data_IF_630565172820
#
_entry.id   IF_630565172820
#
_cell.length_a   1.000
_cell.length_b   1.000
_cell.length_c   1.000
_cell.angle_alpha   90.00
_cell.angle_beta   90.00
_cell.angle_gamma   90.00
#
_symmetry.space_group_name_H-M   'P 1'
#
loop_
_entity.id
_entity.type
_entity.pdbx_description
1 polymer ?
#
# COMPACT_ATOMS: atom_id res chain seq x y z
N UNK A 1 -60.31 7.43 -29.65
CA UNK A 1 -59.09 7.42 -29.01
C UNK A 1 -59.15 6.87 -27.46
N UNK A 2 -58.57 5.77 -27.48
CA UNK A 2 -57.21 5.52 -28.20
C UNK A 2 -55.69 5.89 -27.00
N UNK A 3 -56.01 5.85 -26.16
CA UNK A 3 -54.75 6.41 -25.27
C UNK A 3 -54.41 5.38 -24.11
N UNK A 4 -54.99 4.39 -23.91
CA UNK A 4 -55.06 3.81 -22.47
C UNK A 4 -54.46 1.93 -22.77
N UNK A 5 -53.99 1.80 -23.65
CA UNK A 5 -53.75 0.17 -23.71
C UNK A 5 -52.16 0.60 -23.57
N UNK A 6 -51.09 1.28 -23.47
CA UNK A 6 -49.56 1.38 -23.64
C UNK A 6 -49.10 1.15 -22.24
N UNK A 7 -49.88 1.55 -21.21
CA UNK A 7 -49.40 1.27 -19.69
C UNK A 7 -49.91 -0.24 -18.77
N UNK A 8 -50.23 -1.13 -19.73
CA UNK A 8 -50.78 -2.55 -18.87
C UNK A 8 -49.44 -3.33 -19.23
N UNK A 9 -48.77 -4.06 -18.30
CA UNK A 9 -47.41 -4.79 -18.25
C UNK A 9 -48.12 -6.08 -18.55
N UNK A 10 -47.75 -6.71 -19.46
CA UNK A 10 -47.84 -7.90 -20.42
C UNK A 10 -47.66 -9.63 -19.61
N UNK A 11 -48.01 -9.74 -18.86
CA UNK A 11 -47.62 -11.67 -18.55
C UNK A 11 -47.00 -11.69 -17.50
N UNK A 12 -47.36 -11.13 -16.02
CA UNK A 12 -47.46 -11.86 -14.93
C UNK A 12 -48.72 -11.88 -14.24
N UNK A 13 -49.05 -13.21 -14.04
CA UNK A 13 -50.24 -13.23 -12.82
C UNK A 13 -49.87 -12.90 -11.77
N UNK A 14 -50.63 -12.17 -11.24
CA UNK A 14 -50.83 -11.91 -9.41
C UNK A 14 -50.72 -13.09 -8.49
N UNK A 15 -49.54 -14.06 -8.39
CA UNK A 15 -50.20 -15.68 -7.69
C UNK A 15 -50.41 -14.89 -6.35
N UNK A 16 -51.78 -15.17 -5.86
CA UNK A 16 -52.04 -14.80 -4.61
C UNK A 16 -51.15 -15.82 -3.41
N UNK A 17 -50.49 -15.92 -3.00
CA UNK A 17 -49.42 -16.71 -2.23
C UNK A 17 -49.72 -16.23 -0.61
N UNK A 18 -50.30 -17.46 0.01
CA UNK A 18 -51.03 -17.64 1.10
C UNK A 18 -49.87 -16.95 2.61
N UNK A 19 -50.55 -16.68 3.46
CA UNK A 19 -50.40 -16.17 4.97
C UNK A 19 -49.86 -17.53 5.65
N UNK A 20 -49.48 -18.67 5.12
CA UNK A 20 -48.82 -19.70 5.22
C UNK A 20 -47.04 -19.58 5.37
N UNK A 21 -46.68 -18.51 5.04
CA UNK A 21 -45.12 -18.59 5.11
C UNK A 21 -44.41 -17.77 6.52
N UNK A 22 -45.56 -17.21 6.55
CA UNK A 22 -45.28 -16.48 8.18
C UNK A 22 -44.92 -17.15 9.50
N UNK A 23 -45.90 -18.66 9.21
CA UNK A 23 -45.60 -19.37 10.36
C UNK A 23 -45.01 -20.34 10.53
N UNK A 24 -43.84 -20.18 9.22
CA UNK A 24 -42.32 -21.46 9.30
C UNK A 24 -41.15 -20.45 9.74
N UNK A 25 -41.47 -18.79 9.86
CA UNK A 25 -40.30 -17.99 9.94
C UNK A 25 -40.10 -17.94 11.73
N UNK A 26 -41.08 -18.32 12.01
CA UNK A 26 -41.01 -18.23 13.48
C UNK A 26 -40.85 -19.09 14.59
N UNK A 27 -40.18 -20.78 13.95
CA UNK A 27 -39.59 -21.67 14.51
C UNK A 27 -38.13 -21.78 14.18
N UNK A 28 -37.62 -21.11 13.53
CA UNK A 28 -36.03 -21.17 13.06
C UNK A 28 -35.76 -20.10 13.71
N UNK A 29 -36.04 -18.83 14.27
CA UNK A 29 -35.54 -17.82 14.52
C UNK A 29 -34.48 -17.72 15.68
N UNK A 30 -35.10 -18.66 17.16
CA UNK A 30 -34.40 -18.62 18.41
C UNK A 30 -32.99 -19.72 18.37
N UNK A 31 -32.39 -20.57 17.56
CA UNK A 31 -31.48 -21.09 17.47
C UNK A 31 -29.75 -20.38 16.96
N UNK A 32 -30.40 -19.03 15.57
CA UNK A 32 -29.58 -18.64 15.26
C UNK A 32 -28.95 -17.08 15.90
N UNK A 33 -30.09 -16.53 16.76
CA UNK A 33 -29.51 -15.39 17.42
C UNK A 33 -29.02 -16.38 18.93
N UNK A 34 -29.19 -17.47 18.80
CA UNK A 34 -28.27 -17.92 20.24
C UNK A 34 -27.16 -18.46 19.54
N UNK A 35 -26.63 -18.77 18.50
CA UNK A 35 -25.35 -18.80 18.16
C UNK A 35 -24.88 -17.54 18.04
N UNK A 36 -25.31 -16.83 17.27
CA UNK A 36 -24.77 -15.66 16.81
C UNK A 36 -23.95 -14.70 18.71
N UNK A 37 -25.14 -14.72 19.44
CA UNK A 37 -24.79 -14.10 20.86
C UNK A 37 -23.45 -14.99 21.25
N UNK A 38 -23.94 -16.45 21.24
CA UNK A 38 -22.62 -17.10 22.10
C UNK A 38 -21.33 -17.30 21.07
N UNK A 39 -21.15 -16.49 19.44
CA UNK A 39 -20.03 -16.45 19.29
C UNK A 39 -19.47 -15.03 19.34
N UNK A 40 -20.29 -13.84 19.49
CA UNK A 40 -19.63 -13.07 19.62
C UNK A 40 -19.26 -12.58 21.22
N UNK A 41 -19.91 -13.49 22.52
CA UNK A 41 -19.08 -13.56 23.66
C UNK A 41 -17.82 -13.98 23.65
N UNK A 42 -18.11 -15.26 22.92
CA UNK A 42 -16.57 -16.42 22.57
C UNK A 42 -15.10 -15.23 22.43
N UNK A 43 -15.71 -14.73 21.59
CA UNK A 43 -14.87 -13.75 20.84
C UNK A 43 -14.22 -12.23 21.64
N UNK A 44 -15.58 -11.73 22.39
CA UNK A 44 -15.04 -10.55 23.49
C UNK A 44 -14.10 -11.22 24.50
N UNK A 45 -14.38 -12.43 24.89
CA UNK A 45 -13.74 -13.47 25.91
C UNK A 45 -12.29 -13.54 25.48
N UNK A 46 -11.94 -13.74 23.89
CA UNK A 46 -10.53 -13.60 23.68
C UNK A 46 -9.88 -11.74 22.85
N UNK A 47 -10.69 -11.32 23.23
CA UNK A 47 -10.21 -9.52 22.86
C UNK A 47 -9.44 -9.21 24.34
N UNK A 48 -8.40 -9.76 24.79
CA UNK A 48 -7.73 -9.35 25.48
C UNK A 48 -7.15 -8.17 24.72
N UNK A 49 -7.43 -6.63 25.51
CA UNK A 49 -6.81 -5.32 25.21
C UNK A 49 -4.84 -6.02 24.78
N UNK A 50 -4.40 -4.82 24.16
CA UNK A 50 -2.81 -4.50 23.65
C UNK A 50 -2.12 -4.79 25.15
N UNK A 51 -1.31 -5.84 25.17
CA UNK A 51 -0.41 -5.64 26.26
C UNK A 51 1.17 -5.23 25.27
N UNK A 52 1.57 -3.76 26.17
CA UNK A 52 2.64 -3.17 25.53
C UNK A 52 3.81 -4.08 26.10
N UNK A 53 4.22 -4.85 25.61
CA UNK A 53 5.68 -5.49 26.04
C UNK A 53 6.56 -6.05 25.32
N UNK A 54 7.51 -5.76 25.04
CA UNK A 54 8.47 -6.32 23.41
C UNK A 54 8.68 -7.85 23.90
N UNK A 55 8.86 -8.84 22.62
CA UNK A 55 9.05 -10.07 22.86
C UNK A 55 9.16 -10.74 21.45
N UNK A 56 10.13 -10.56 20.90
CA UNK A 56 10.36 -10.72 19.42
C UNK A 56 10.62 -12.50 19.58
N UNK A 57 9.41 -13.40 18.98
CA UNK A 57 9.85 -14.55 18.71
C UNK A 57 10.64 -14.98 17.42
N UNK A 58 11.48 -15.43 17.49
CA UNK A 58 12.39 -16.38 16.06
C UNK A 58 12.35 -17.41 16.32
N UNK A 59 11.20 -17.71 15.52
CA UNK A 59 11.11 -19.08 14.73
C UNK A 59 12.32 -19.65 14.24
N UNK A 60 12.97 -20.45 14.63
CA UNK A 60 13.87 -21.32 13.46
C UNK A 60 13.08 -22.23 13.22
N UNK A 61 13.70 -22.17 11.74
CA UNK A 61 13.24 -22.65 10.43
C UNK A 61 14.20 -23.65 9.94
N UNK A 62 14.32 -24.74 10.71
CA UNK A 62 15.18 -26.59 10.44
C UNK A 62 15.13 -26.25 8.92
N UNK A 63 16.01 -26.28 8.35
CA UNK A 63 16.37 -26.26 7.05
C UNK A 63 16.41 -27.60 6.34
N UNK A 64 15.06 -28.05 5.97
CA UNK A 64 15.26 -29.69 4.91
C UNK A 64 15.65 -29.46 4.00
N UNK A 65 16.98 -31.12 4.22
CA UNK A 65 17.76 -30.86 3.32
C UNK A 65 17.70 -31.55 1.94
N UNK A 66 17.23 -30.84 0.88
CA UNK A 66 16.77 -31.67 -0.63
C UNK A 66 17.93 -32.16 -0.42
N UNK A 67 17.96 -33.44 -1.34
CA UNK A 67 19.20 -34.38 -1.59
C UNK A 67 19.17 -33.79 -3.30
N UNK A 68 20.69 -33.28 -3.80
CA UNK A 68 21.09 -32.74 -4.92
C UNK A 68 22.54 -33.55 -5.28
N UNK A 69 22.97 -34.79 -5.76
CA UNK A 69 24.23 -34.94 -6.47
C UNK A 69 25.54 -35.04 -5.43
N UNK A 70 26.14 -35.77 -5.07
CA UNK A 70 27.69 -36.19 -4.43
C UNK A 70 28.52 -36.42 -5.85
N UNK A 71 29.02 -35.75 -6.43
CA UNK A 71 30.31 -36.39 -7.15
C UNK A 71 31.33 -36.09 -6.35
N UNK A 72 32.08 -37.03 -5.57
CA UNK A 72 32.80 -36.90 -5.38
C UNK A 72 34.31 -36.12 -6.29
N UNK A 73 35.44 -34.95 -5.46
CA UNK A 73 36.37 -34.92 -5.97
C UNK A 73 37.74 -35.52 -5.10
N UNK A 74 38.43 -36.09 -5.09
CA UNK A 74 39.73 -36.70 -5.01
C UNK A 74 40.24 -35.68 -4.41
N UNK A 75 41.11 -35.45 -3.38
CA UNK A 75 41.83 -34.68 -2.96
C UNK A 75 43.23 -34.06 -3.94
N UNK A 76 43.60 -33.02 -4.09
CA UNK A 76 44.54 -32.33 -5.14
C UNK A 76 45.26 -31.39 -4.45
N UNK A 77 46.32 -31.70 -3.68
CA UNK A 77 46.89 -31.37 -2.29
C UNK A 77 47.19 -29.59 -2.58
N UNK A 78 48.02 -28.69 -1.71
CA UNK A 78 47.85 -27.45 -1.70
C UNK A 78 48.86 -26.80 -2.75
N UNK A 79 48.68 -25.62 -3.79
CA UNK A 79 49.71 -24.46 -4.47
C UNK A 79 49.74 -23.71 -3.72
N UNK A 80 51.00 -22.17 -3.37
CA UNK A 80 51.57 -22.02 -2.71
C UNK A 80 50.78 -20.46 -2.11
N UNK A 81 51.13 -19.89 -0.89
CA UNK A 81 50.94 -18.49 -1.06
C UNK A 81 51.54 -17.54 -1.95
N UNK A 82 51.26 -16.55 -2.03
CA UNK A 82 51.40 -15.23 -2.92
C UNK A 82 50.49 -14.64 -4.02
N UNK A 83 49.94 -13.88 -4.56
CA UNK A 83 50.79 -12.39 -4.45
C UNK A 83 49.90 -11.16 -4.54
N UNK A 84 50.24 -10.43 -3.40
CA UNK A 84 49.10 -9.39 -3.10
C UNK A 84 49.60 -8.44 -4.93
N UNK A 85 49.00 -7.94 -5.78
CA UNK A 85 49.07 -6.58 -6.28
C UNK A 85 48.76 -5.23 -5.95
N UNK A 86 49.16 -4.86 -5.35
CA UNK A 86 48.45 -2.71 -5.09
C UNK A 86 48.60 -2.10 -6.69
N UNK A 87 47.52 -1.66 -6.72
CA UNK A 87 47.88 -0.44 -8.17
C UNK A 87 46.91 0.42 -7.51
N UNK A 88 46.46 1.68 -8.23
CA UNK A 88 45.94 2.38 -7.70
C UNK A 88 44.30 2.67 -7.88
N UNK A 89 43.44 2.33 -7.04
CA UNK A 89 41.97 2.44 -7.37
C UNK A 89 40.74 1.21 -7.16
N UNK A 90 41.51 -0.06 -7.06
CA UNK A 90 40.92 -1.24 -7.24
C UNK A 90 41.13 -1.79 -5.46
N UNK A 91 40.27 -1.86 -5.01
CA UNK A 91 39.91 -3.07 -3.77
C UNK A 91 39.35 -3.94 -4.55
N UNK A 92 40.16 -5.30 -4.76
CA UNK A 92 39.54 -6.71 -4.74
C UNK A 92 39.18 -6.85 -3.85
N UNK A 93 38.13 -7.36 -3.22
CA UNK A 93 38.11 -7.93 -1.92
C UNK A 93 37.79 -9.10 -2.57
N UNK A 94 38.82 -9.97 -2.02
CA UNK A 94 38.76 -11.83 -2.51
C UNK A 94 37.13 -12.24 -1.66
N UNK A 95 36.37 -12.95 -1.91
CA UNK A 95 35.34 -13.55 -1.37
C UNK A 95 36.02 -14.70 -0.40
N UNK A 96 35.76 -14.48 0.71
CA UNK A 96 36.30 -15.87 1.82
C UNK A 96 35.49 -16.81 1.93
N UNK A 97 34.03 -16.57 1.62
CA UNK A 97 33.02 -17.16 1.33
C UNK A 97 32.25 -17.35 2.57
N UNK A 98 32.74 -16.38 3.66
CA UNK A 98 31.89 -16.45 5.17
C UNK A 98 30.54 -15.24 4.39
N UNK A 99 29.65 -15.27 4.68
CA UNK A 99 28.18 -14.46 4.53
C UNK A 99 28.37 -14.37 6.02
N UNK A 100 28.84 -14.35 7.03
CA UNK A 100 28.60 -14.29 8.28
C UNK A 100 29.03 -12.78 8.75
N UNK A 101 30.22 -12.07 8.17
CA UNK A 101 30.98 -10.48 7.89
C UNK A 101 29.87 -9.66 7.23
N UNK A 102 29.29 -9.88 6.66
CA UNK A 102 28.73 -8.78 6.06
C UNK A 102 27.35 -8.79 6.72
N UNK A 103 27.07 -8.05 7.37
CA UNK A 103 25.60 -8.34 8.50
C UNK A 103 24.83 -7.49 7.57
N UNK A 104 23.82 -7.79 7.06
CA UNK A 104 22.76 -6.88 6.03
C UNK A 104 22.14 -7.75 4.97
N UNK A 105 20.85 -7.51 3.76
CA UNK A 105 20.95 -7.96 2.82
C UNK A 105 21.72 -7.32 1.59
N UNK A 106 22.33 -7.67 0.76
CA UNK A 106 22.79 -7.83 0.03
C UNK A 106 22.26 -7.53 -1.29
N UNK A 107 21.57 -6.02 -1.61
CA UNK A 107 20.57 -5.88 -2.55
C UNK A 107 21.43 -5.68 -3.97
N UNK A 108 21.90 -6.58 -4.54
CA UNK A 108 22.61 -5.98 -6.38
C UNK A 108 21.29 -5.18 -6.95
N UNK A 109 21.68 -4.03 -7.18
CA UNK A 109 21.13 -3.12 -8.35
C UNK A 109 21.59 -3.09 -9.27
N UNK A 110 21.11 -3.34 -10.39
CA UNK A 110 21.22 -2.56 -11.88
C UNK A 110 21.71 -1.25 -11.58
N UNK A 111 23.27 -0.91 -12.30
CA UNK A 111 23.63 0.45 -11.91
C UNK A 111 23.27 1.51 -12.96
N UNK A 112 22.43 0.79 -13.93
CA UNK A 112 21.74 1.17 -15.40
C UNK A 112 20.39 1.53 -15.28
N UNK A 113 19.84 1.41 -13.68
CA UNK A 113 18.36 1.71 -13.52
C UNK A 113 18.43 2.81 -12.56
N UNK A 114 17.76 3.64 -12.34
CA UNK A 114 17.20 4.54 -11.70
C UNK A 114 16.59 4.33 -10.14
N UNK A 115 17.46 4.30 -9.66
CA UNK A 115 16.95 3.64 -7.19
C UNK A 115 15.57 4.35 -7.68
N UNK A 116 14.43 3.34 -7.59
CA UNK A 116 13.65 4.33 -6.88
C UNK A 116 13.49 4.56 -5.79
N UNK A 117 12.94 6.19 -5.84
CA UNK A 117 12.96 6.89 -4.86
C UNK A 117 12.37 7.41 -3.56
N UNK A 118 11.69 6.96 -2.70
CA UNK A 118 11.23 7.06 -2.11
C UNK A 118 10.90 7.79 -0.74
N UNK A 119 9.61 8.61 -0.65
CA UNK A 119 9.44 9.70 -0.28
C UNK A 119 9.50 9.59 1.34
N UNK A 120 10.09 10.51 2.16
CA UNK A 120 9.76 10.40 3.62
C UNK A 120 8.14 10.51 3.80
N UNK A 121 7.79 9.86 5.37
CA UNK A 121 6.38 9.55 5.60
C UNK A 121 5.93 10.57 5.95
N UNK A 122 4.60 10.72 5.54
CA UNK A 122 4.08 12.35 6.40
C UNK A 122 3.18 11.86 6.98
N UNK A 123 2.43 12.87 8.21
CA UNK A 123 2.82 14.43 8.18
C UNK A 123 4.27 14.50 9.34
N UNK A 124 5.31 15.34 9.16
CA UNK A 124 6.43 16.03 9.47
C UNK A 124 5.53 16.69 10.77
N UNK A 125 6.00 16.44 11.71
CA UNK A 125 5.66 16.84 13.14
C UNK A 125 5.18 18.33 13.31
N UNK A 126 6.59 18.96 12.80
CA UNK A 126 6.74 20.34 13.22
C UNK A 126 5.85 21.41 11.84
N UNK A 127 5.24 20.59 11.41
CA UNK A 127 4.53 21.09 9.88
C UNK A 127 3.06 21.11 10.08
N UNK A 128 2.45 20.77 10.58
CA UNK A 128 1.22 20.65 11.34
C UNK A 128 0.24 21.43 12.67
N UNK A 129 -0.43 21.73 12.14
CA UNK A 129 -1.51 22.19 13.80
C UNK A 129 -2.68 21.50 13.99
N UNK A 130 -3.30 21.99 14.70
CA UNK A 130 -4.39 21.46 15.32
C UNK A 130 -5.46 22.26 14.84
N UNK A 131 -6.66 21.65 14.04
CA UNK A 131 -7.58 22.59 13.49
C UNK A 131 -8.85 21.75 14.02
N UNK A 132 -9.85 22.49 13.80
CA UNK A 132 -11.57 21.48 14.44
C UNK A 132 -12.09 20.25 13.55
N UNK A 133 -11.38 20.00 12.37
CA UNK A 133 -11.66 18.61 11.55
C UNK A 133 -10.04 17.86 11.55
N UNK A 134 -9.37 17.98 12.50
CA UNK A 134 -7.91 17.17 12.05
C UNK A 134 -6.81 18.08 11.70
N UNK A 135 -5.65 17.87 11.57
CA UNK A 135 -4.68 18.05 11.48
C UNK A 135 -4.15 19.10 10.09
N UNK A 136 -4.04 20.16 10.17
CA UNK A 136 -4.13 21.36 9.20
C UNK A 136 -2.87 21.41 9.20
N UNK A 137 -2.09 21.37 7.61
CA UNK A 137 -0.79 21.71 6.85
C UNK A 137 -0.19 23.33 7.75
N UNK A 138 0.65 23.29 7.94
CA UNK A 138 1.15 24.97 8.41
C UNK A 138 2.64 24.75 7.77
N UNK A 139 3.56 25.95 7.71
CA UNK A 139 4.68 26.13 7.49
C UNK A 139 5.33 26.14 9.07
N UNK A 140 6.83 24.72 8.17
CA UNK A 140 7.32 24.61 9.75
C UNK A 140 8.10 25.09 10.63
N UNK A 141 8.90 25.14 11.78
CA UNK A 141 9.42 26.34 12.79
C UNK A 141 10.54 26.48 11.66
N UNK A 142 11.48 25.67 11.27
CA UNK A 142 12.26 26.30 10.29
C UNK A 142 11.80 27.21 8.86
N UNK A 143 10.62 27.52 8.83
CA UNK A 143 10.41 28.34 7.69
C UNK A 143 10.10 27.43 6.50
N UNK A 144 10.21 26.41 6.53
CA UNK A 144 10.15 25.43 4.99
C UNK A 144 8.58 25.11 4.79
N UNK A 145 7.89 25.37 3.56
CA UNK A 145 6.67 25.32 3.77
C UNK A 145 6.50 23.69 3.04
N UNK A 146 4.99 23.58 3.27
CA UNK A 146 4.59 22.08 3.13
C UNK A 146 5.15 21.66 1.59
N UNK A 147 4.87 22.27 0.40
CA UNK A 147 4.96 22.56 -0.46
C UNK A 147 6.33 21.86 -1.34
N UNK A 148 7.18 22.49 -0.49
CA UNK A 148 8.91 22.10 -0.42
C UNK A 148 9.29 20.73 0.33
N UNK A 149 8.36 20.80 1.23
CA UNK A 149 8.82 19.90 2.32
C UNK A 149 8.61 18.19 2.07
N UNK A 150 7.61 18.01 1.05
CA UNK A 150 7.18 17.49 0.64
C UNK A 150 7.10 16.96 -0.95
N UNK A 151 7.98 17.51 -1.80
CA UNK A 151 7.98 17.60 -3.19
C UNK A 151 8.35 16.60 -3.20
N UNK A 152 8.51 16.05 -4.66
CA UNK A 152 9.69 14.90 -5.32
C UNK A 152 10.47 15.25 -5.72
N UNK A 153 11.88 15.28 -5.13
CA UNK A 153 13.37 15.89 -5.52
C UNK A 153 13.41 15.01 -6.94
N UNK A 154 13.64 15.95 -8.50
CA UNK A 154 13.72 15.83 -9.62
C UNK A 154 14.87 16.62 -10.19
N UNK A 155 16.13 15.57 -10.40
CA UNK A 155 17.75 15.99 -11.00
C UNK A 155 16.51 16.19 -13.25
N UNK A 156 16.68 17.53 -13.00
CA UNK A 156 16.31 17.61 -14.86
C UNK A 156 17.62 17.69 -15.69
N UNK A 157 18.16 17.32 -16.42
CA UNK A 157 19.28 17.37 -16.79
C UNK A 157 19.54 18.76 -17.42
N UNK A 158 20.48 19.78 -17.52
CA UNK A 158 20.88 21.20 -18.36
C UNK A 158 19.85 20.71 -19.65
N UNK A 159 19.48 21.74 -20.43
CA UNK A 159 18.36 22.10 -21.89
C UNK A 159 17.93 21.30 -22.20
N UNK A 160 17.18 21.04 -20.95
CA UNK A 160 15.63 20.02 -20.79
C UNK A 160 14.54 20.65 -20.33
N UNK A 161 13.38 20.52 -20.87
CA UNK A 161 12.20 21.25 -20.76
C UNK A 161 11.26 20.56 -19.68
N UNK A 162 11.46 20.68 -18.45
CA UNK A 162 10.49 19.71 -17.53
C UNK A 162 9.33 19.73 -17.73
N UNK A 163 8.38 18.46 -17.43
CA UNK A 163 6.97 18.46 -17.35
C UNK A 163 6.28 17.57 -16.50
N UNK A 164 5.51 18.30 -15.88
CA UNK A 164 4.43 17.62 -14.55
C UNK A 164 3.48 17.44 -15.05
N UNK A 165 2.87 15.54 -15.10
CA UNK A 165 2.06 14.87 -14.91
C UNK A 165 0.98 14.71 -13.65
N UNK A 166 -0.26 14.80 -13.71
CA UNK A 166 -0.95 14.86 -12.78
C UNK A 166 -2.51 14.36 -13.14
N UNK A 167 -2.38 13.03 -12.01
CA UNK A 167 -3.27 11.96 -11.89
C UNK A 167 -4.49 12.64 -11.02
N UNK A 168 -5.82 12.85 -11.13
CA UNK A 168 -6.94 13.09 -10.00
C UNK A 168 -7.57 11.42 -10.28
N UNK A 169 -8.86 11.62 -9.57
CA UNK A 169 -9.63 11.30 -8.24
C UNK A 169 -9.31 9.91 -7.94
N UNK A 170 -8.08 10.21 -7.56
CA UNK A 170 -7.41 8.84 -6.71
C UNK A 170 -8.22 8.61 -5.26
N UNK A 171 -8.82 7.70 -5.09
CA UNK A 171 -9.49 7.24 -3.74
C UNK A 171 -11.01 6.96 -4.41
N UNK A 172 -11.44 7.85 -5.51
CA UNK A 172 -12.68 7.50 -5.68
C UNK A 172 -13.28 5.69 -6.59
N UNK A 173 -12.07 5.32 -7.08
CA UNK A 173 -12.24 3.96 -7.13
C UNK A 173 -11.04 3.11 -6.75
N UNK A 174 -11.03 1.85 -6.04
CA UNK A 174 -10.62 1.47 -5.33
C UNK A 174 -9.52 0.60 -6.16
N UNK A 175 -10.03 -0.06 -7.34
CA UNK A 175 -8.88 -0.92 -8.25
C UNK A 175 -8.20 0.04 -8.96
N UNK A 176 -8.77 1.15 -9.32
CA UNK A 176 -7.98 2.33 -10.40
C UNK A 176 -6.72 3.42 -9.79
N UNK A 177 -7.46 3.38 -8.25
CA UNK A 177 -6.09 3.84 -7.66
C UNK A 177 -4.88 3.37 -7.05
N UNK A 178 -5.51 1.72 -6.70
CA UNK A 178 -4.37 0.94 -6.40
C UNK A 178 -3.30 0.72 -7.57
N UNK A 179 -3.94 0.46 -8.82
CA UNK A 179 -3.23 0.36 -10.36
C UNK A 179 -2.83 1.76 -10.73
N UNK A 180 -2.92 2.96 -9.93
CA UNK A 180 -2.51 4.07 -10.17
C UNK A 180 -1.15 4.25 -9.35
N UNK A 181 -1.36 3.76 -8.35
CA UNK A 181 -0.18 3.78 -7.16
C UNK A 181 1.09 2.70 -7.63
N UNK A 182 0.57 1.25 -8.25
CA UNK A 182 1.09 0.69 -8.29
C UNK A 182 2.15 0.42 -9.81
N UNK A 183 1.29 1.19 -10.75
CA UNK A 183 1.97 1.29 -12.18
C UNK A 183 2.32 1.98 -12.29
N UNK A 184 2.24 3.25 -12.43
CA UNK A 184 2.35 4.71 -12.65
C UNK A 184 4.04 4.54 -12.17
N UNK A 185 4.74 5.42 -12.87
CA UNK A 185 6.19 5.77 -12.28
C UNK A 185 5.89 6.85 -11.21
N UNK A 186 6.85 6.70 -10.49
CA UNK A 186 7.16 7.82 -8.83
C UNK A 186 7.03 9.05 -9.84
N UNK A 187 7.39 9.71 -10.43
CA UNK A 187 7.74 10.80 -10.86
C UNK A 187 6.02 11.52 -11.64
N UNK A 188 5.38 10.35 -11.70
CA UNK A 188 3.46 10.98 -11.60
C UNK A 188 3.14 11.46 -10.27
N UNK A 189 2.79 12.62 -10.75
CA UNK A 189 2.12 13.25 -9.09
C UNK A 189 0.68 12.99 -8.79
N UNK A 190 0.36 12.30 -8.15
CA UNK A 190 -1.53 11.99 -7.51
C UNK A 190 -2.17 12.43 -7.16
N UNK A 191 -3.03 13.21 -7.45
CA UNK A 191 -4.15 14.32 -6.76
C UNK A 191 -5.63 13.13 -5.95
N UNK A 192 -5.32 13.45 -4.44
CA UNK A 192 -5.74 12.78 -3.86
C UNK A 192 -7.30 13.32 -3.75
N UNK A 193 -8.62 12.86 -3.72
CA UNK A 193 -9.61 13.00 -3.72
C UNK A 193 -9.99 12.94 -2.58
N UNK A 194 -10.70 14.23 -1.67
CA UNK A 194 -11.15 14.01 -0.44
C UNK A 194 -12.40 13.05 0.05
N UNK A 195 -13.02 12.50 -0.63
CA UNK A 195 -13.88 11.56 -0.31
C UNK A 195 -13.69 9.95 -0.70
N UNK A 196 -12.34 9.72 -0.87
CA UNK A 196 -11.64 8.00 -1.03
C UNK A 196 -12.02 7.44 0.08
N UNK A 197 -12.35 5.69 -0.20
CA UNK A 197 -11.79 5.08 0.94
C UNK A 197 -10.69 4.81 1.15
N UNK A 198 -10.19 4.34 2.62
CA UNK A 198 -8.76 4.42 2.77
C UNK A 198 -7.77 5.48 2.55
N UNK A 199 -8.32 6.56 2.22
CA UNK A 199 -7.06 7.38 2.14
C UNK A 199 -5.60 7.17 3.12
N UNK A 200 -5.78 7.28 4.46
CA UNK A 200 -3.90 6.76 4.74
C UNK A 200 -3.16 5.55 4.28
N UNK A 201 -4.12 4.51 3.97
CA UNK A 201 -3.15 3.19 3.13
C UNK A 201 -2.90 4.19 1.81
N UNK A 202 -3.47 4.39 1.27
CA UNK A 202 -3.26 4.91 -0.41
C UNK A 202 -2.26 5.83 -0.18
N UNK A 203 -2.08 6.69 0.50
CA UNK A 203 -1.35 8.11 0.89
C UNK A 203 0.21 6.93 1.18
N UNK A 204 0.08 6.39 2.19
CA UNK A 204 1.42 5.85 2.35
C UNK A 204 2.09 4.90 1.31
N UNK A 205 1.24 4.08 0.62
CA UNK A 205 1.73 3.43 -0.55
C UNK A 205 2.35 4.11 -2.06
N UNK A 206 1.94 5.50 -1.84
CA UNK A 206 1.73 6.26 -3.02
C UNK A 206 3.17 7.03 -2.59
N UNK A 207 3.66 7.69 -1.32
CA UNK A 207 4.72 7.83 -0.87
C UNK A 207 5.77 6.84 -0.82
N UNK A 208 5.96 5.82 -0.79
CA UNK A 208 6.38 4.73 -0.96
C UNK A 208 6.99 4.27 -2.40
N UNK A 209 6.16 4.44 -3.18
CA UNK A 209 5.99 4.49 -4.31
C UNK A 209 6.63 5.96 -5.28
N UNK A 210 7.13 6.44 -4.29
CA UNK A 210 7.61 7.80 -4.77
C UNK A 210 7.06 8.63 -5.51
N UNK A 211 5.58 8.85 -5.48
CA UNK A 211 4.70 10.00 -5.71
C UNK A 211 4.69 10.81 -4.93
N UNK A 212 5.02 11.89 -5.40
CA UNK A 212 4.07 13.46 -5.03
C UNK A 212 3.00 13.25 -4.94
N UNK A 213 2.07 14.18 -3.98
CA UNK A 213 0.87 14.32 -3.61
C UNK A 213 0.13 15.39 -3.51
N UNK A 214 -1.02 15.59 -4.31
CA UNK A 214 -1.87 16.83 -3.87
C UNK A 214 -2.93 16.38 -3.52
N UNK A 215 -3.79 17.60 -2.91
CA UNK A 215 -5.32 17.00 -2.38
C UNK A 215 -5.99 18.13 -3.61
N UNK A 216 -7.12 17.57 -3.96
CA UNK A 216 -7.98 17.91 -4.55
C UNK A 216 -8.83 18.16 -4.28
N UNK A 217 -9.28 19.74 -4.62
CA UNK A 217 -10.64 20.72 -3.41
C UNK A 217 -11.66 20.62 -4.45
N UNK A 218 -12.84 20.28 -4.57
CA UNK A 218 -13.79 20.16 -5.04
C UNK A 218 -14.17 21.75 -4.88
N UNK A 219 -15.11 22.30 -5.97
CA UNK A 219 -15.33 23.62 -6.40
C UNK A 219 -17.11 23.69 -6.77
N UNK A 220 -17.29 24.44 -6.86
CA UNK A 220 -19.26 24.58 -6.77
C UNK A 220 -18.97 24.58 -8.58
N UNK A 221 -19.79 23.75 -8.91
CA UNK A 221 -19.46 23.50 -10.62
C UNK A 221 -20.93 24.40 -10.99
N UNK A 222 -20.97 24.96 -12.22
CA UNK A 222 -21.94 25.69 -12.83
C UNK A 222 -23.47 25.31 -12.98
N UNK A 223 -23.69 23.81 -13.28
CA UNK A 223 -25.27 23.43 -13.08
C UNK A 223 -25.45 22.84 -11.46
N UNK A 224 -25.04 23.10 -10.43
CA UNK A 224 -25.19 22.82 -9.26
C UNK A 224 -26.71 22.98 -8.53
N UNK A 225 -27.83 22.37 -8.24
CA UNK A 225 -27.32 20.76 -7.89
C UNK A 225 -27.15 19.91 -8.44
N UNK A 226 -27.97 20.38 -9.78
CA UNK A 226 -27.82 19.05 -10.80
C UNK A 226 -26.56 18.33 -11.16
N UNK A 227 -25.92 18.23 -10.56
CA UNK A 227 -24.30 17.59 -11.81
C UNK A 227 -24.66 15.68 -12.13
#
# INVERSE_FOLDING_TARGET
MASDELTKPLGLEKARGGRRWLLFAAILAPPLVFAVAAGGYLLSRHAGGPSSGGGAVVAAIEGRADTTGSIAATPAGPPPAGVVHSGPGLTEVTPDGSLDDVGGDVVITDPSKPRPIRLAAAPRQDMVESGAYGLLPRIGDDGVRPMDAYARPADIPAGMIPIAIVVGGIGLEGEGSDGAVSQLPGEITLAIAPYGDDLPRILAAARSAGHEILLQVPLEPYNYPDV
#
